data_IF_909785763601
#
_entry.id   IF_909785763601
#
_cell.length_a   1.000
_cell.length_b   1.000
_cell.length_c   1.000
_cell.angle_alpha   90.00
_cell.angle_beta   90.00
_cell.angle_gamma   90.00
#
_symmetry.space_group_name_H-M   'P 1'
#
loop_
_entity.id
_entity.type
_entity.pdbx_description
1 polymer ?
#
# COMPACT_ATOMS: atom_id res chain seq x y z
N UNK A 1 -14.56 -23.58 -6.52
CA UNK A 1 -14.73 -22.86 -8.06
C UNK A 1 -13.49 -21.60 -8.31
N UNK A 2 -12.72 -22.08 -9.08
CA UNK A 2 -11.24 -21.75 -9.31
C UNK A 2 -11.44 -19.92 -9.25
N UNK A 3 -11.11 -18.94 -7.92
CA UNK A 3 -10.69 -18.08 -8.49
C UNK A 3 -9.42 -17.72 -8.73
N UNK A 4 -7.86 -19.09 -8.49
CA UNK A 4 -6.96 -18.72 -9.05
C UNK A 4 -6.99 -18.38 -10.98
N UNK A 5 -8.00 -18.54 -11.19
CA UNK A 5 -8.46 -18.83 -13.06
C UNK A 5 -8.54 -17.23 -13.09
N UNK A 6 -8.81 -16.25 -12.45
CA UNK A 6 -9.41 -14.77 -12.47
C UNK A 6 -8.14 -13.88 -12.52
N UNK A 7 -7.49 -14.36 -11.72
CA UNK A 7 -5.92 -13.39 -11.26
C UNK A 7 -4.57 -13.58 -12.34
N UNK A 8 -4.94 -15.35 -12.95
CA UNK A 8 -3.79 -15.11 -13.84
C UNK A 8 -4.28 -14.80 -15.33
N UNK A 9 -5.53 -14.39 -15.62
CA UNK A 9 -5.73 -14.04 -16.90
C UNK A 9 -6.24 -12.19 -17.28
N UNK A 10 -5.81 -11.85 -16.20
CA UNK A 10 -5.63 -10.40 -16.21
C UNK A 10 -3.68 -9.89 -16.67
N UNK A 11 -3.10 -10.60 -16.68
CA UNK A 11 -1.80 -10.16 -17.19
C UNK A 11 -1.07 -10.17 -18.71
N UNK A 12 -2.13 -9.21 -19.32
CA UNK A 12 -2.17 -8.92 -20.27
C UNK A 12 -1.34 -7.73 -20.66
N UNK A 13 -0.76 -7.48 -20.30
CA UNK A 13 0.92 -5.79 -19.97
C UNK A 13 1.26 -5.64 -18.45
N UNK A 14 2.58 -5.48 -18.89
CA UNK A 14 3.41 -5.37 -17.56
C UNK A 14 2.11 -4.36 -16.75
N UNK A 15 1.83 -3.02 -17.11
CA UNK A 15 0.92 -1.90 -16.50
C UNK A 15 -0.02 -2.62 -15.41
N UNK A 16 -0.67 -3.64 -16.13
CA UNK A 16 -2.41 -4.71 -15.56
C UNK A 16 -1.23 -5.82 -14.85
N UNK A 17 0.13 -6.15 -15.02
CA UNK A 17 0.49 -6.89 -14.11
C UNK A 17 1.13 -6.48 -12.73
N UNK A 18 1.62 -5.41 -13.00
CA UNK A 18 1.78 -4.42 -11.76
C UNK A 18 0.60 -4.05 -10.56
N UNK A 19 -0.26 -3.32 -11.61
CA UNK A 19 -1.51 -3.05 -10.69
C UNK A 19 -1.90 -4.12 -9.89
N UNK A 20 -2.08 -5.89 -10.56
CA UNK A 20 -2.67 -6.45 -9.73
C UNK A 20 -1.76 -7.02 -8.75
N UNK A 21 -0.68 -7.06 -8.40
CA UNK A 21 0.81 -7.46 -8.00
C UNK A 21 0.29 -6.41 -6.64
N UNK A 22 0.25 -4.97 -6.57
CA UNK A 22 0.04 -4.08 -5.96
C UNK A 22 -1.32 -4.80 -4.82
N UNK A 23 -2.27 -4.79 -5.85
CA UNK A 23 -3.71 -5.32 -5.11
C UNK A 23 -3.40 -6.70 -4.17
N UNK A 24 -2.47 -7.61 -4.49
CA UNK A 24 -2.24 -8.33 -3.80
C UNK A 24 -1.64 -8.43 -2.51
N UNK A 25 -0.77 -7.35 -3.03
CA UNK A 25 0.57 -7.56 -1.90
C UNK A 25 -0.98 -6.70 -0.46
N UNK A 26 -1.76 -5.44 -0.95
CA UNK A 26 -2.60 -4.48 0.22
C UNK A 26 -3.23 -5.70 0.33
N UNK A 27 -3.78 -6.50 -0.10
CA UNK A 27 -4.93 -7.60 0.41
C UNK A 27 -4.09 -9.03 1.40
N UNK A 28 -2.68 -8.91 1.34
CA UNK A 28 -2.51 -10.17 1.70
C UNK A 28 -1.86 -9.47 3.18
N UNK A 29 -1.44 -7.79 3.04
CA UNK A 29 -0.84 -7.18 4.07
C UNK A 29 -2.10 -6.64 5.36
N UNK A 30 -3.06 -6.59 4.63
CA UNK A 30 -4.54 -6.62 5.68
C UNK A 30 -5.15 -7.61 6.14
N UNK A 31 -4.44 -9.09 5.75
CA UNK A 31 -5.13 -10.13 6.13
C UNK A 31 -3.73 -10.49 7.15
N UNK A 32 -2.69 -9.99 7.30
CA UNK A 32 -1.94 -10.35 8.08
C UNK A 32 -2.25 -9.46 9.45
N UNK A 33 -2.30 -8.43 9.30
CA UNK A 33 -3.37 -7.09 9.84
C UNK A 33 -4.17 -7.90 10.70
N UNK A 34 -5.04 -7.80 10.35
CA UNK A 34 -6.33 -8.98 11.16
C UNK A 34 -5.91 -10.22 11.72
N UNK A 35 -5.41 -10.71 11.37
CA UNK A 35 -4.75 -12.15 12.13
C UNK A 35 -3.54 -11.66 13.51
N UNK A 36 -3.06 -10.34 13.04
CA UNK A 36 -2.27 -9.97 14.24
C UNK A 36 -3.25 -9.33 15.27
N UNK A 37 -3.91 -9.20 14.96
CA UNK A 37 -4.88 -8.23 16.06
C UNK A 37 -5.63 -9.10 17.01
N UNK A 38 -6.34 -10.05 15.93
CA UNK A 38 -6.96 -11.50 16.96
C UNK A 38 -6.15 -11.97 17.97
N UNK A 39 -4.50 -12.25 17.68
CA UNK A 39 -3.47 -12.90 18.15
C UNK A 39 -2.83 -12.06 19.80
N UNK A 40 -2.59 -10.71 18.95
CA UNK A 40 -2.78 -9.70 20.47
C UNK A 40 -3.87 -9.62 21.20
N UNK A 41 -5.01 -9.86 20.90
CA UNK A 41 -6.34 -9.25 21.31
C UNK A 41 -6.50 -7.99 21.37
N UNK A 42 -7.94 -7.52 21.25
CA UNK A 42 -8.62 -6.17 21.45
C UNK A 42 -7.69 -5.10 21.55
N UNK A 43 -7.39 -4.21 20.95
CA UNK A 43 -6.64 -2.45 20.98
C UNK A 43 -5.22 -2.62 21.67
N UNK A 44 -4.53 -3.84 21.42
CA UNK A 44 -3.07 -4.26 21.44
C UNK A 44 -2.09 -3.95 20.39
N UNK A 45 -2.83 -3.48 19.11
CA UNK A 45 -2.07 -3.36 18.06
C UNK A 45 -2.69 -1.71 17.43
N UNK A 46 -1.93 -0.75 16.86
CA UNK A 46 -1.95 0.36 16.60
C UNK A 46 -1.58 0.61 15.46
N UNK A 47 -2.52 0.51 13.96
CA UNK A 47 -1.17 0.62 12.83
C UNK A 47 -1.72 2.43 11.82
N UNK A 48 -0.47 2.98 12.18
CA UNK A 48 -0.24 4.33 11.61
C UNK A 48 0.12 3.63 10.02
N UNK A 49 -0.87 4.00 9.23
CA UNK A 49 -0.68 3.66 7.85
C UNK A 49 -0.24 4.95 6.61
N UNK A 50 0.56 4.55 5.84
CA UNK A 50 1.54 5.89 4.74
C UNK A 50 1.04 5.66 3.48
N UNK A 51 0.10 6.31 2.82
CA UNK A 51 -0.29 5.88 1.43
C UNK A 51 0.59 6.45 0.68
N UNK A 52 0.70 6.00 -0.36
CA UNK A 52 1.14 6.63 -1.86
C UNK A 52 -0.13 6.72 -2.87
N UNK A 53 -0.69 7.72 -3.09
CA UNK A 53 -1.39 7.44 -4.28
C UNK A 53 -0.52 8.38 -5.80
N UNK A 54 -0.70 7.88 -6.84
CA UNK A 54 -0.12 8.19 -7.46
C UNK A 54 -1.11 9.61 -8.24
N UNK A 55 -0.64 10.41 -9.05
CA UNK A 55 -1.16 11.55 -9.37
C UNK A 55 -1.58 11.24 -11.05
N UNK A 56 -0.72 10.45 -11.31
CA UNK A 56 -0.95 9.69 -12.93
C UNK A 56 -1.00 8.25 -12.51
N UNK A 57 -2.04 7.75 -13.17
CA UNK A 57 -2.30 5.74 -13.41
C UNK A 57 -1.78 5.27 -13.91
N UNK A 58 -0.61 5.95 -15.17
CA UNK A 58 0.37 5.15 -15.59
C UNK A 58 1.78 4.62 -14.33
N UNK A 59 1.53 5.20 -13.79
CA UNK A 59 2.76 5.46 -12.92
C UNK A 59 2.69 4.13 -11.44
N UNK A 60 1.79 3.62 -11.56
CA UNK A 60 1.16 2.48 -10.81
C UNK A 60 1.81 1.59 -10.93
N UNK A 61 2.41 1.09 -12.69
CA UNK A 61 2.98 0.14 -13.37
C UNK A 61 4.57 0.29 -12.65
N UNK A 62 5.46 1.45 -12.66
CA UNK A 62 6.78 1.59 -11.95
C UNK A 62 6.83 0.63 -10.68
N UNK A 63 6.19 1.19 -9.48
CA UNK A 63 6.47 0.68 -8.28
C UNK A 63 6.77 -0.70 -8.37
N UNK A 64 5.88 -1.39 -8.68
CA UNK A 64 6.01 -3.17 -8.65
C UNK A 64 7.86 -3.55 -9.01
N UNK A 65 8.45 -2.60 -10.37
CA UNK A 65 9.51 -3.24 -10.84
C UNK A 65 10.81 -2.62 -10.61
N UNK A 66 10.72 -1.12 -10.40
CA UNK A 66 11.78 -0.33 -10.23
C UNK A 66 11.28 1.28 -10.51
N UNK A 67 11.16 1.80 -9.26
CA UNK A 67 11.06 3.26 -9.68
C UNK A 67 11.83 4.11 -10.19
N UNK A 68 11.83 4.98 -11.37
CA UNK A 68 12.10 6.28 -12.17
C UNK A 68 13.37 7.15 -10.87
N UNK A 69 13.66 7.64 -11.01
CA UNK A 69 14.08 9.06 -10.43
C UNK A 69 12.84 9.96 -10.31
N UNK A 70 11.76 10.21 -11.15
CA UNK A 70 10.75 10.86 -11.25
C UNK A 70 9.49 10.47 -10.60
N UNK A 71 9.25 9.19 -10.05
CA UNK A 71 8.71 8.60 -9.22
C UNK A 71 8.98 8.47 -7.93
N UNK A 72 10.33 8.44 -7.50
CA UNK A 72 11.10 8.54 -6.44
C UNK A 72 10.50 10.13 -5.68
N UNK A 73 10.46 11.18 -6.80
CA UNK A 73 9.84 12.43 -6.21
C UNK A 73 8.90 12.36 -5.84
N UNK A 74 8.52 11.90 -6.60
CA UNK A 74 6.34 11.88 -6.79
C UNK A 74 5.95 11.26 -5.27
N UNK A 75 6.78 9.80 -5.08
CA UNK A 75 6.75 9.24 -3.87
C UNK A 75 6.88 10.42 -2.89
N UNK A 76 8.21 10.78 -2.57
CA UNK A 76 8.47 11.87 -1.74
C UNK A 76 7.69 12.87 -1.37
N UNK A 77 6.83 13.47 -2.61
CA UNK A 77 5.99 14.66 -2.28
C UNK A 77 4.63 13.97 -1.78
N UNK A 78 4.19 12.48 -1.67
CA UNK A 78 2.77 11.95 -0.94
C UNK A 78 3.33 12.04 0.39
N UNK A 79 4.61 11.87 0.70
CA UNK A 79 4.27 12.24 2.20
C UNK A 79 3.80 13.68 2.95
N UNK A 80 3.39 14.83 2.23
CA UNK A 80 3.30 16.20 2.39
C UNK A 80 1.55 16.07 1.94
N UNK A 81 1.15 14.52 1.55
CA UNK A 81 -0.24 15.01 1.37
C UNK A 81 -1.41 14.47 2.74
N UNK A 82 -2.33 15.48 2.34
CA UNK A 82 -3.08 15.84 3.93
C UNK A 82 -3.09 14.26 4.53
N UNK A 83 -3.57 13.42 4.20
CA UNK A 83 -3.59 11.81 4.81
C UNK A 83 -2.47 11.52 5.63
N UNK A 84 -0.81 11.88 4.83
CA UNK A 84 0.08 11.47 5.46
C UNK A 84 0.39 12.56 6.43
N UNK A 85 0.28 13.43 6.42
CA UNK A 85 -0.14 14.56 7.49
C UNK A 85 -0.38 14.43 8.68
N UNK A 86 -2.02 13.87 8.48
CA UNK A 86 -2.63 13.16 9.65
C UNK A 86 -2.01 11.92 10.27
N UNK A 87 -1.31 11.03 9.27
CA UNK A 87 -0.82 9.85 9.89
C UNK A 87 0.43 10.31 10.63
N UNK A 88 1.10 11.14 10.42
CA UNK A 88 2.37 11.53 10.91
C UNK A 88 1.86 12.20 12.35
N UNK A 89 0.83 12.96 12.44
CA UNK A 89 0.20 13.25 13.74
C UNK A 89 0.12 12.23 15.16
N UNK A 90 -0.46 11.39 14.03
CA UNK A 90 -0.63 9.90 14.76
C UNK A 90 0.44 9.53 14.93
N UNK A 91 1.40 8.79 14.44
CA UNK A 91 2.33 8.43 14.54
C UNK A 91 3.61 9.99 15.57
N UNK A 92 3.05 10.82 15.67
CA UNK A 92 3.72 11.76 16.55
C UNK A 92 3.28 11.33 18.23
N UNK A 93 1.90 11.19 18.23
CA UNK A 93 1.49 11.11 19.53
C UNK A 93 2.06 9.77 20.07
N UNK A 94 2.06 8.55 19.17
CA UNK A 94 2.23 7.33 19.84
C UNK A 94 3.90 7.43 20.47
N UNK A 95 4.60 8.04 20.17
CA UNK A 95 6.39 7.95 19.94
C UNK A 95 6.34 9.31 21.28
N UNK A 96 5.68 10.03 21.68
CA UNK A 96 5.27 10.92 22.73
C UNK A 96 4.97 10.50 24.26
N UNK A 97 4.33 9.17 23.83
CA UNK A 97 3.52 8.07 25.18
C UNK A 97 4.64 7.50 25.99
#
# INVERSE_FOLDING_TARGET
KSDSKGILHNLITPASAAASLTAMQDFDQDNTLALLDDVLGKNKLEVVRFLYRPVHKQNEASMSLHLSTREKLDLMQSFYSEENRKSLAALKRILAR
#
